data_IF_376909150095
#
_entry.id   IF_376909150095
#
_cell.length_a   1.000
_cell.length_b   1.000
_cell.length_c   1.000
_cell.angle_alpha   90.00
_cell.angle_beta   90.00
_cell.angle_gamma   90.00
#
_symmetry.space_group_name_H-M   'P 1'
#
loop_
_entity.id
_entity.type
_entity.pdbx_description
1 polymer ?
#
# COMPACT_ATOMS: atom_id res chain seq x y z
N UNK A 1 -3.30 17.97 -52.78
CA UNK A 1 -4.38 16.78 -52.00
C UNK A 1 -3.34 15.79 -52.41
N UNK A 2 -3.53 14.42 -51.48
CA UNK A 2 -2.55 13.35 -51.65
C UNK A 2 -1.17 13.38 -51.16
N UNK A 3 -1.12 13.60 -50.23
CA UNK A 3 0.14 13.08 -49.09
C UNK A 3 -0.26 12.86 -47.22
N UNK A 4 -1.44 12.20 -47.54
CA UNK A 4 -2.34 11.82 -46.12
C UNK A 4 -2.45 10.10 -46.42
N UNK A 5 -1.60 9.29 -46.06
CA UNK A 5 -2.14 7.87 -46.15
C UNK A 5 -0.49 7.35 -46.31
N UNK A 6 0.25 7.02 -44.36
CA UNK A 6 0.87 6.32 -43.99
C UNK A 6 1.44 6.98 -42.86
N UNK A 7 0.77 6.32 -41.50
CA UNK A 7 1.15 6.03 -40.40
C UNK A 7 0.21 6.01 -39.35
N UNK A 8 -0.60 5.28 -39.78
CA UNK A 8 -1.25 4.25 -38.96
C UNK A 8 -0.16 2.96 -38.72
N UNK A 9 0.71 3.15 -38.31
CA UNK A 9 1.83 1.84 -37.47
C UNK A 9 0.87 1.65 -36.48
N UNK A 10 0.02 0.37 -36.68
CA UNK A 10 -0.42 -0.37 -35.51
C UNK A 10 0.84 -0.91 -34.88
N UNK A 11 0.85 -0.70 -33.55
CA UNK A 11 1.51 -1.28 -32.61
C UNK A 11 0.80 -2.10 -32.24
N UNK A 12 1.94 -3.00 -33.06
CA UNK A 12 2.05 -4.56 -33.50
C UNK A 12 2.57 -5.19 -32.72
N UNK A 13 1.60 -5.56 -31.25
CA UNK A 13 2.67 -6.02 -30.16
C UNK A 13 2.76 -7.51 -30.84
N UNK A 14 4.90 -7.67 -30.37
CA UNK A 14 5.08 -8.95 -30.71
C UNK A 14 4.89 -10.13 -29.90
N UNK A 15 4.45 -11.27 -30.41
CA UNK A 15 3.62 -12.37 -29.79
C UNK A 15 4.43 -12.26 -28.16
N UNK A 16 5.48 -12.06 -27.50
CA UNK A 16 5.95 -12.11 -26.47
C UNK A 16 5.64 -11.17 -25.87
N UNK A 17 5.00 -9.79 -26.42
CA UNK A 17 4.65 -8.71 -25.78
C UNK A 17 2.68 -8.94 -25.49
N UNK A 18 2.73 -9.72 -26.73
CA UNK A 18 0.74 -10.27 -26.57
C UNK A 18 0.35 -11.07 -25.43
N UNK A 19 1.71 -12.01 -25.50
CA UNK A 19 1.52 -12.97 -24.51
C UNK A 19 2.14 -12.54 -23.09
N UNK A 20 2.85 -11.36 -22.47
CA UNK A 20 2.74 -10.28 -21.65
C UNK A 20 1.60 -9.83 -21.05
N UNK A 21 0.66 -9.56 -22.18
CA UNK A 21 -0.43 -8.46 -21.86
C UNK A 21 -1.78 -9.60 -21.49
N UNK A 22 -1.72 -10.81 -21.86
CA UNK A 22 -2.62 -11.41 -21.21
C UNK A 22 -2.59 -11.96 -19.89
N UNK A 23 -0.20 -12.16 -19.75
CA UNK A 23 -0.50 -12.63 -18.24
C UNK A 23 -1.39 -11.38 -17.07
N UNK A 24 -0.95 -10.53 -17.71
CA UNK A 24 -0.66 -9.18 -16.89
C UNK A 24 -2.31 -8.70 -16.80
N UNK A 25 -3.77 -9.04 -18.07
CA UNK A 25 -4.40 -8.92 -17.51
C UNK A 25 -5.55 -9.97 -16.89
N UNK A 26 -4.70 -11.12 -16.51
CA UNK A 26 -5.26 -12.16 -15.62
C UNK A 26 -4.90 -11.78 -14.26
N UNK A 27 -3.64 -11.49 -13.85
CA UNK A 27 -2.89 -11.07 -12.66
C UNK A 27 -3.47 -9.70 -12.27
N UNK A 28 -4.03 -8.50 -13.03
CA UNK A 28 -4.38 -7.80 -12.78
C UNK A 28 -6.22 -8.02 -12.33
N UNK A 29 -7.05 -9.18 -13.25
CA UNK A 29 -8.68 -9.54 -12.92
C UNK A 29 -8.85 -10.40 -11.59
N UNK A 30 -7.75 -11.08 -11.24
CA UNK A 30 -7.17 -11.67 -9.74
C UNK A 30 -7.17 -10.51 -8.72
N UNK A 31 -5.82 -9.49 -9.00
CA UNK A 31 -5.70 -8.71 -8.26
C UNK A 31 -7.05 -7.85 -7.80
N UNK A 32 -7.96 -7.74 -8.72
CA UNK A 32 -9.14 -6.68 -8.82
C UNK A 32 -10.46 -7.28 -7.84
N UNK A 33 -10.22 -8.75 -8.38
CA UNK A 33 -11.22 -9.78 -7.46
C UNK A 33 -11.07 -9.53 -5.94
N UNK A 34 -9.82 -10.12 -5.74
CA UNK A 34 -8.96 -9.73 -4.60
C UNK A 34 -9.62 -8.58 -4.11
N UNK A 35 -9.12 -7.42 -4.19
CA UNK A 35 -10.02 -6.19 -3.67
C UNK A 35 -11.40 -6.04 -3.34
N UNK A 36 -11.70 -6.36 -4.52
CA UNK A 36 -13.57 -6.58 -3.91
C UNK A 36 -13.99 -7.42 -2.72
N UNK A 37 -13.61 -8.67 -2.47
CA UNK A 37 -13.59 -9.24 -1.26
C UNK A 37 -12.68 -8.54 -0.16
N UNK A 38 -11.79 -8.29 0.12
CA UNK A 38 -10.98 -7.60 1.16
C UNK A 38 -11.40 -6.16 1.37
N UNK A 39 -12.24 -5.30 0.31
CA UNK A 39 -12.83 -3.92 0.50
C UNK A 39 -13.22 -3.53 1.82
N UNK A 40 -13.92 -4.38 2.66
CA UNK A 40 -14.36 -4.08 3.86
C UNK A 40 -13.28 -4.10 5.46
N UNK A 41 -11.84 -4.52 4.43
CA UNK A 41 -10.90 -4.48 5.69
C UNK A 41 -9.76 -3.65 5.41
N UNK A 42 -10.04 -3.17 3.89
CA UNK A 42 -9.11 -1.91 3.35
C UNK A 42 -9.81 -0.44 3.52
N UNK A 43 -11.10 -0.56 3.93
CA UNK A 43 -12.01 0.68 4.58
C UNK A 43 -11.45 0.08 6.04
N UNK A 44 -12.00 -0.20 6.53
CA UNK A 44 -11.58 -0.18 8.32
C UNK A 44 -9.94 0.20 8.66
N UNK A 45 -8.85 -0.44 7.58
CA UNK A 45 -7.82 -0.14 7.97
C UNK A 45 -7.42 1.62 7.21
N UNK A 46 -8.21 2.04 6.48
CA UNK A 46 -8.10 3.52 6.05
C UNK A 46 -8.23 4.13 7.50
N UNK A 47 -9.49 4.00 7.61
CA UNK A 47 -10.06 4.24 9.30
C UNK A 47 -9.60 4.01 10.16
N UNK A 48 -8.88 3.18 10.51
CA UNK A 48 -7.73 2.99 11.37
C UNK A 48 -6.11 3.92 11.24
N UNK A 49 -5.94 4.03 9.93
CA UNK A 49 -4.55 5.17 9.88
C UNK A 49 -4.96 6.05 10.05
N UNK A 50 -6.33 6.60 10.01
CA UNK A 50 -6.83 8.25 10.39
C UNK A 50 -7.07 8.47 11.84
N UNK A 51 -7.01 6.98 12.44
CA UNK A 51 -6.81 6.99 13.54
C UNK A 51 -8.58 7.48 14.86
N UNK A 52 -9.67 6.92 13.37
CA UNK A 52 -11.03 6.55 13.72
C UNK A 52 -11.27 5.68 14.98
N UNK A 53 -11.49 6.00 16.10
CA UNK A 53 -11.70 4.52 17.11
C UNK A 53 -12.61 5.10 18.11
N UNK A 54 -13.86 4.79 17.84
CA UNK A 54 -15.51 5.80 18.21
C UNK A 54 -15.95 4.61 19.11
N UNK A 55 -15.10 3.58 19.50
CA UNK A 55 -15.75 2.14 20.34
C UNK A 55 -15.07 1.93 21.45
N UNK A 56 -15.88 1.53 22.67
CA UNK A 56 -15.07 0.97 23.54
C UNK A 56 -14.27 0.00 23.78
N UNK A 57 -13.43 0.00 24.60
CA UNK A 57 -12.30 -0.58 24.58
C UNK A 57 -12.75 -2.08 25.37
N UNK A 58 -11.91 -3.06 25.14
CA UNK A 58 -11.90 -3.98 26.06
C UNK A 58 -11.15 -4.79 27.06
N UNK A 59 -11.33 -5.05 28.03
CA UNK A 59 -9.87 -4.78 29.32
C UNK A 59 -9.31 -6.63 28.51
N UNK A 60 -8.08 -6.99 29.13
CA UNK A 60 -7.81 -8.50 28.44
C UNK A 60 -6.45 -8.18 28.94
N UNK A 61 -5.67 -9.06 28.71
CA UNK A 61 -3.97 -9.69 29.40
C UNK A 61 -3.24 -9.89 28.46
N UNK A 62 -2.56 -8.72 28.50
CA UNK A 62 -0.93 -8.73 27.15
C UNK A 62 -1.46 -9.94 26.73
N UNK A 63 -0.81 -11.00 27.59
CA UNK A 63 -0.53 -12.58 26.67
C UNK A 63 -1.72 -13.66 27.11
N UNK A 64 -2.17 -14.23 26.29
CA UNK A 64 -3.34 -15.00 26.90
C UNK A 64 -3.06 -15.86 28.19
N UNK A 65 -2.43 -16.17 29.05
CA UNK A 65 -2.50 -16.63 30.14
C UNK A 65 -1.20 -16.10 31.53
N UNK A 66 -0.30 -15.20 31.11
CA UNK A 66 -0.03 -14.47 31.70
C UNK A 66 0.84 -13.34 31.88
N UNK A 67 -0.01 -12.82 31.14
CA UNK A 67 0.35 -10.98 30.83
C UNK A 67 -0.09 -9.84 31.84
N UNK A 68 0.43 -8.87 31.44
CA UNK A 68 -0.33 -7.51 32.21
C UNK A 68 -1.61 -6.79 31.76
N UNK A 69 -2.42 -6.73 32.89
CA UNK A 69 -3.88 -5.74 32.44
C UNK A 69 -3.45 -4.63 31.41
N UNK A 70 -4.15 -4.78 30.10
CA UNK A 70 -3.91 -3.82 28.72
C UNK A 70 -5.27 -4.05 28.78
N UNK A 71 -5.50 -2.66 27.79
CA UNK A 71 -6.92 -2.14 27.11
C UNK A 71 -6.06 -2.76 25.67
N UNK A 72 -7.53 -3.32 25.34
CA UNK A 72 -7.62 -3.70 23.77
C UNK A 72 -8.42 -2.69 22.83
N UNK A 73 -8.12 -2.54 22.03
CA UNK A 73 -9.06 -1.53 20.75
C UNK A 73 -9.87 -2.68 20.26
N UNK A 74 -11.32 -2.53 19.40
CA UNK A 74 -11.78 -3.87 18.76
C UNK A 74 -11.00 -4.68 17.92
N UNK A 75 -11.44 -5.27 17.36
CA UNK A 75 -10.86 -6.05 16.55
C UNK A 75 -11.04 -6.09 15.10
N UNK A 76 -10.66 -6.10 14.15
CA UNK A 76 -11.21 -5.35 12.65
C UNK A 76 -12.70 -6.12 12.44
N UNK A 77 -12.75 -7.04 12.52
CA UNK A 77 -13.86 -7.36 12.22
C UNK A 77 -15.19 -7.06 13.48
N UNK A 78 -15.05 -7.27 14.54
CA UNK A 78 -15.93 -5.86 15.87
C UNK A 78 -16.24 -4.96 15.05
N UNK A 79 -14.79 -3.95 14.44
CA UNK A 79 -15.16 -2.88 14.54
C UNK A 79 -15.60 -2.13 13.38
N UNK A 80 -15.50 -3.36 12.14
CA UNK A 80 -16.72 -3.67 10.89
C UNK A 80 -18.34 -3.43 11.54
N UNK A 81 -18.52 -5.14 12.14
CA UNK A 81 -19.71 -5.34 12.53
C UNK A 81 -20.32 -3.78 13.72
N UNK A 82 -19.87 -3.23 14.10
CA UNK A 82 -20.11 -2.47 14.56
C UNK A 82 -20.49 -1.08 13.59
N UNK A 83 -19.52 -0.73 13.12
CA UNK A 83 -20.00 0.19 12.04
C UNK A 83 -21.26 -0.27 10.98
N UNK A 84 -21.48 -1.58 10.95
CA UNK A 84 -22.71 -2.14 9.96
C UNK A 84 -24.35 -1.71 10.88
N UNK A 85 -23.98 -1.97 11.96
CA UNK A 85 -24.79 -1.59 13.36
C UNK A 85 -25.14 -0.29 13.00
N UNK A 86 -24.19 0.77 13.05
CA UNK A 86 -24.19 1.71 13.24
C UNK A 86 -24.93 3.08 11.84
N UNK A 87 -24.29 2.65 10.42
CA UNK A 87 -24.24 3.43 10.03
C UNK A 87 -24.46 2.44 8.33
N UNK A 88 -24.75 0.76 8.12
CA UNK A 88 -25.26 0.30 7.37
C UNK A 88 -24.32 -0.34 6.67
N UNK A 89 -24.70 -1.44 5.81
CA UNK A 89 -23.85 -2.04 4.99
C UNK A 89 -22.78 -1.24 3.79
N UNK A 90 -23.50 -0.30 3.10
CA UNK A 90 -23.37 0.47 1.94
C UNK A 90 -22.06 1.25 2.48
N UNK A 91 -22.08 1.25 3.42
CA UNK A 91 -20.50 2.40 4.08
C UNK A 91 -19.48 1.78 3.84
N UNK A 92 -19.88 0.60 3.97
CA UNK A 92 -18.05 -0.46 3.99
C UNK A 92 -17.42 -0.36 2.65
N UNK A 93 -18.29 0.29 1.36
CA UNK A 93 -18.13 0.32 0.34
C UNK A 93 -17.77 1.79 -0.13
N UNK A 94 -18.29 2.51 0.46
CA UNK A 94 -17.43 4.47 0.05
C UNK A 94 -16.11 4.46 -0.29
N UNK A 95 -15.89 4.78 -1.15
CA UNK A 95 -15.04 5.13 -1.71
C UNK A 95 -13.98 3.96 -2.75
N UNK A 96 -15.09 2.78 -2.78
CA UNK A 96 -14.61 1.64 -3.69
C UNK A 96 -14.52 1.99 -5.23
N UNK A 97 -14.94 2.74 -5.85
CA UNK A 97 -15.07 3.01 -7.18
C UNK A 97 -13.44 3.72 -7.66
N UNK A 98 -13.05 4.63 -6.64
CA UNK A 98 -11.88 5.55 -7.05
C UNK A 98 -11.19 4.55 -6.27
N UNK A 99 -10.83 3.13 -5.45
CA UNK A 99 -10.15 2.11 -5.31
C UNK A 99 -9.82 1.23 -6.29
N UNK A 100 -10.79 0.86 -7.19
CA UNK A 100 -10.78 0.17 -8.41
C UNK A 100 -9.98 1.11 -9.44
N UNK A 101 -10.36 2.16 -9.65
CA UNK A 101 -9.81 3.33 -10.66
C UNK A 101 -8.15 3.46 -10.21
N UNK A 102 -7.90 3.46 -9.11
CA UNK A 102 -6.85 3.64 -8.62
C UNK A 102 -5.93 1.97 -8.83
N UNK A 103 -6.57 0.88 -8.76
CA UNK A 103 -5.67 -0.37 -9.18
C UNK A 103 -5.51 -0.84 -10.35
N UNK A 104 -6.59 -0.14 -11.35
CA UNK A 104 -6.65 -0.52 -12.48
C UNK A 104 -6.12 0.51 -13.39
N UNK A 105 -5.95 1.61 -13.13
CA UNK A 105 -4.77 3.07 -14.04
C UNK A 105 -3.34 2.87 -13.51
N UNK A 106 -3.28 2.45 -11.87
CA UNK A 106 -1.95 2.16 -11.53
C UNK A 106 -1.29 1.17 -11.82
N UNK A 107 -1.92 -0.01 -12.18
CA UNK A 107 -1.14 -1.20 -12.27
C UNK A 107 -1.03 -1.39 -13.95
N UNK A 108 -1.67 -0.88 -14.93
CA UNK A 108 -1.69 -0.56 -15.76
C UNK A 108 -0.44 0.58 -16.71
N UNK A 109 -0.31 1.50 -15.84
CA UNK A 109 0.71 2.42 -15.76
C UNK A 109 1.74 1.56 -15.67
N UNK A 110 1.65 1.09 -14.54
CA UNK A 110 3.33 0.53 -14.60
C UNK A 110 3.77 -0.85 -15.38
N UNK A 111 2.66 -1.63 -15.82
CA UNK A 111 2.96 -2.49 -17.13
C UNK A 111 3.63 -1.57 -18.10
N UNK A 112 2.74 -0.87 -18.86
CA UNK A 112 3.13 -0.46 -19.73
C UNK A 112 4.15 0.53 -19.74
N UNK A 113 4.77 1.28 -18.38
CA UNK A 113 6.01 1.28 -18.12
C UNK A 113 7.04 0.64 -18.21
N UNK A 114 6.86 -0.99 -17.57
CA UNK A 114 8.12 -1.81 -17.86
C UNK A 114 7.99 -2.05 -19.53
N UNK A 115 6.78 -2.06 -20.08
CA UNK A 115 7.30 -2.58 -21.17
C UNK A 115 7.60 -1.44 -22.25
N UNK A 116 7.51 -0.33 -21.86
CA UNK A 116 8.02 0.94 -22.48
C UNK A 116 9.78 0.55 -22.36
N UNK A 117 10.33 0.44 -21.13
CA UNK A 117 11.77 0.41 -20.64
C UNK A 117 12.00 -1.12 -21.08
N UNK A 118 11.39 -2.39 -21.63
CA UNK A 118 11.77 -3.62 -22.03
C UNK A 118 12.58 -3.18 -23.60
N UNK A 119 11.86 -2.43 -24.36
CA UNK A 119 11.44 -2.07 -25.19
C UNK A 119 12.35 -0.78 -26.15
N UNK A 120 12.81 0.19 -25.30
CA UNK A 120 13.58 1.62 -25.46
C UNK A 120 15.15 1.61 -24.84
N UNK A 121 14.92 0.64 -23.31
CA UNK A 121 15.97 0.91 -22.65
C UNK A 121 16.13 0.04 -21.95
N UNK A 122 16.55 -1.18 -23.07
CA UNK A 122 16.77 -2.90 -22.77
C UNK A 122 18.35 -2.38 -21.70
N UNK A 123 18.96 -1.34 -21.04
CA UNK A 123 20.65 -1.21 -20.77
C UNK A 123 20.46 -0.50 -19.42
N UNK A 124 18.92 -0.52 -19.01
CA UNK A 124 18.20 0.44 -17.61
C UNK A 124 18.48 -0.49 -16.48
N UNK A 125 19.57 0.24 -15.79
CA UNK A 125 20.30 -1.14 -14.42
C UNK A 125 21.34 -1.68 -14.98
N UNK A 126 22.20 -1.58 -16.33
CA UNK A 126 22.66 -2.71 -16.35
C UNK A 126 22.95 -3.24 -17.76
N UNK A 127 23.85 -4.19 -18.37
CA UNK A 127 23.69 -4.54 -19.76
C UNK A 127 22.87 -5.58 -19.49
N UNK A 128 22.17 -6.05 -20.84
CA UNK A 128 20.95 -6.67 -21.07
C UNK A 128 21.99 -8.32 -20.77
N UNK A 129 21.55 -8.84 -19.34
CA UNK A 129 22.20 -10.09 -18.47
C UNK A 129 21.20 -11.16 -18.86
N UNK A 130 21.82 -12.43 -19.50
CA UNK A 130 20.30 -13.36 -19.83
C UNK A 130 20.22 -14.20 -18.47
N UNK A 131 18.75 -14.31 -18.32
CA UNK A 131 18.22 -14.81 -17.04
C UNK A 131 18.84 -16.38 -17.28
N UNK A 132 20.35 -16.68 -17.15
CA UNK A 132 20.45 -17.83 -16.91
C UNK A 132 20.20 -18.49 -15.55
N UNK A 133 20.26 -19.62 -15.26
CA UNK A 133 20.00 -20.31 -14.24
C UNK A 133 20.61 -19.91 -13.17
N UNK A 134 20.79 -19.43 -11.96
CA UNK A 134 21.84 -18.83 -11.06
C UNK A 134 22.95 -19.88 -10.69
N UNK A 135 22.88 -20.80 -10.95
CA UNK A 135 23.68 -21.90 -10.46
C UNK A 135 25.27 -21.81 -11.52
N UNK A 136 25.22 -20.96 -12.48
CA UNK A 136 26.42 -21.19 -13.33
C UNK A 136 27.27 -19.72 -13.24
N UNK A 137 26.58 -18.73 -11.64
CA UNK A 137 26.68 -17.01 -11.82
C UNK A 137 27.86 -17.04 -10.54
N UNK A 138 28.82 -16.17 -10.95
CA UNK A 138 29.43 -15.41 -10.44
C UNK A 138 28.87 -14.19 -9.23
N UNK A 139 29.55 -14.18 -7.93
CA UNK A 139 28.94 -13.84 -6.88
C UNK A 139 28.14 -11.84 -7.20
N UNK A 140 29.33 -10.98 -8.03
CA UNK A 140 28.98 -10.11 -8.77
C UNK A 140 28.08 -9.81 -9.81
N UNK A 141 27.68 -10.74 -10.81
CA UNK A 141 27.10 -11.27 -11.92
C UNK A 141 25.37 -11.16 -10.94
N UNK A 142 25.23 -11.72 -9.89
CA UNK A 142 23.85 -11.93 -9.48
C UNK A 142 23.73 -10.84 -8.84
N UNK A 143 23.99 -9.81 -8.09
CA UNK A 143 24.21 -9.12 -7.75
C UNK A 143 23.88 -7.36 -8.89
N UNK A 144 24.21 -7.61 -9.77
CA UNK A 144 24.13 -6.76 -10.76
C UNK A 144 22.67 -7.19 -11.23
N UNK A 145 22.64 -8.48 -11.34
CA UNK A 145 20.65 -8.52 -12.11
C UNK A 145 19.72 -8.40 -10.91
N UNK A 146 20.23 -8.35 -9.41
CA UNK A 146 19.20 -8.09 -8.81
C UNK A 146 19.09 -6.46 -8.60
N UNK A 147 20.03 -6.26 -8.52
CA UNK A 147 19.99 -4.64 -8.92
C UNK A 147 19.33 -4.19 -10.13
N UNK A 148 19.64 -4.49 -11.62
CA UNK A 148 18.79 -4.08 -12.30
C UNK A 148 17.34 -4.59 -12.21
N UNK A 149 16.86 -5.31 -11.64
CA UNK A 149 15.86 -5.81 -11.89
C UNK A 149 15.21 -4.99 -10.42
N UNK A 150 15.59 -4.45 -9.90
CA UNK A 150 15.17 -3.44 -8.54
C UNK A 150 15.03 -2.19 -9.00
N UNK A 151 15.94 -1.57 -9.89
CA UNK A 151 15.86 -0.15 -10.94
C UNK A 151 14.67 -0.08 -11.59
N UNK A 152 14.49 -0.99 -12.30
CA UNK A 152 13.11 -1.35 -13.84
C UNK A 152 12.12 -1.35 -12.86
N UNK A 153 11.66 -1.72 -11.38
CA UNK A 153 10.73 -2.39 -10.96
C UNK A 153 10.31 -0.69 -10.21
N UNK A 154 11.25 0.12 -9.31
CA UNK A 154 11.50 0.99 -9.02
C UNK A 154 10.86 1.46 -9.75
N UNK A 155 11.17 2.29 -10.91
CA UNK A 155 11.06 3.04 -12.32
C UNK A 155 9.18 2.85 -12.46
N UNK A 156 8.99 1.38 -13.07
CA UNK A 156 7.64 1.09 -12.99
C UNK A 156 6.48 1.37 -11.90
N UNK A 157 7.07 1.11 -10.46
CA UNK A 157 6.47 1.02 -9.76
C UNK A 157 6.09 2.67 -9.66
N UNK A 158 7.13 3.43 -9.12
CA UNK A 158 6.54 5.08 -9.10
C UNK A 158 6.22 5.39 -9.85
N UNK A 159 6.06 5.46 -11.42
CA UNK A 159 5.08 5.52 -12.31
C UNK A 159 3.40 5.40 -12.23
N UNK A 160 3.39 4.10 -11.75
CA UNK A 160 2.23 3.62 -11.36
C UNK A 160 1.48 4.65 -9.97
N UNK A 161 2.42 4.32 -9.60
CA UNK A 161 1.98 5.35 -7.93
C UNK A 161 1.96 6.42 -8.00
N UNK A 162 2.60 7.61 -8.68
CA UNK A 162 2.20 8.67 -9.37
C UNK A 162 0.93 9.09 -9.99
N UNK A 163 0.59 7.85 -10.80
CA UNK A 163 -0.48 8.22 -12.02
C UNK A 163 -1.91 7.92 -11.01
N UNK A 164 -1.97 6.58 -10.48
CA UNK A 164 -3.10 6.24 -9.37
C UNK A 164 -3.20 7.31 -8.21
N UNK A 165 -2.46 8.08 -7.79
CA UNK A 165 -2.32 8.95 -6.59
C UNK A 165 -4.10 9.89 -6.53
N UNK A 166 -4.02 10.09 -7.62
CA UNK A 166 -5.22 11.29 -7.65
C UNK A 166 -6.89 10.23 -7.23
N UNK A 167 -6.69 9.18 -7.48
CA UNK A 167 -7.79 7.97 -7.56
C UNK A 167 -7.84 7.72 -5.45
N UNK A 168 -6.57 7.32 -5.34
CA UNK A 168 -6.26 6.94 -4.01
C UNK A 168 -6.83 8.08 -2.68
N UNK A 169 -6.22 9.14 -2.78
CA UNK A 169 -6.59 10.45 -2.59
C UNK A 169 -8.01 10.56 -2.56
N UNK A 170 -8.70 10.27 -3.50
CA UNK A 170 -9.88 10.73 -3.66
C UNK A 170 -10.88 9.13 -2.63
N UNK A 171 -10.65 8.29 -3.26
CA UNK A 171 -10.76 7.02 -2.00
C UNK A 171 -10.62 7.70 -0.44
N UNK A 172 -9.66 7.87 -0.04
CA UNK A 172 -9.19 8.41 1.13
C UNK A 172 -9.87 9.27 1.93
N UNK A 173 -10.23 10.37 1.05
CA UNK A 173 -10.83 11.38 1.59
C UNK A 173 -12.41 11.16 1.45
N UNK A 174 -12.98 10.43 0.62
CA UNK A 174 -14.26 9.78 0.73
C UNK A 174 -14.87 8.81 2.04
N UNK A 175 -13.83 7.88 2.36
CA UNK A 175 -13.78 7.23 3.66
C UNK A 175 -13.52 7.93 4.92
N UNK A 176 -12.62 9.10 4.66
CA UNK A 176 -12.55 10.03 6.03
C UNK A 176 -13.68 10.75 6.28
N UNK A 177 -14.83 11.20 5.13
CA UNK A 177 -16.27 11.98 5.78
C UNK A 177 -17.11 10.79 6.41
N UNK A 178 -16.81 9.45 6.45
CA UNK A 178 -17.83 8.74 7.49
C UNK A 178 -17.37 9.01 8.64
N UNK A 179 -16.18 9.82 9.10
CA UNK A 179 -15.80 10.06 10.27
C UNK A 179 -17.06 11.49 11.03
N UNK A 180 -17.02 11.70 9.95
CA UNK A 180 -17.57 13.39 10.49
C UNK A 180 -18.90 13.33 9.89
N UNK A 181 -19.57 12.18 9.25
CA UNK A 181 -21.15 12.69 8.47
C UNK A 181 -20.83 13.70 7.79
N UNK A 182 -20.23 13.73 6.73
CA UNK A 182 -19.82 14.98 5.55
C UNK A 182 -20.14 14.50 4.40
N UNK A 183 -20.94 15.24 3.86
CA UNK A 183 -21.38 14.87 2.14
C UNK A 183 -20.62 15.59 1.39
N UNK A 184 -19.01 15.74 1.24
CA UNK A 184 -18.59 16.71 0.12
C UNK A 184 -18.48 15.91 -1.08
N UNK A 185 -18.07 14.60 -0.72
CA UNK A 185 -17.77 13.51 -1.91
C UNK A 185 -18.36 12.38 -2.20
N UNK A 186 -19.81 12.85 -2.98
CA UNK A 186 -20.19 11.77 -3.64
C UNK A 186 -20.19 11.12 -4.25
N UNK A 187 -19.86 11.91 -5.38
CA UNK A 187 -19.11 10.46 -6.91
C UNK A 187 -17.64 10.80 -6.91
N UNK A 188 -17.00 10.18 -7.51
CA UNK A 188 -15.48 10.10 -7.71
C UNK A 188 -15.40 10.81 -8.61
N UNK A 189 -15.91 11.20 -9.97
CA UNK A 189 -15.60 11.97 -11.31
C UNK A 189 -15.77 13.44 -10.52
N UNK A 190 -17.13 13.37 -9.64
CA UNK A 190 -17.25 15.12 -9.12
C UNK A 190 -16.66 15.49 -8.21
N UNK A 191 -15.68 14.66 -7.51
CA UNK A 191 -14.76 14.67 -6.42
C UNK A 191 -13.35 14.91 -7.19
N UNK A 192 -13.13 14.11 -7.88
CA UNK A 192 -11.97 14.92 -8.79
C UNK A 192 -11.68 16.61 -9.72
N UNK A 193 -12.86 16.43 -9.93
CA UNK A 193 -12.95 17.82 -10.62
C UNK A 193 -13.22 19.11 -9.47
N UNK A 194 -13.63 18.08 -8.26
CA UNK A 194 -14.06 19.33 -7.07
C UNK A 194 -12.81 19.92 -6.63
N UNK A 195 -12.16 18.60 -5.85
CA UNK A 195 -10.68 19.05 -5.69
C UNK A 195 -9.71 19.77 -6.53
N UNK A 196 -9.62 19.68 -8.04
CA UNK A 196 -9.11 20.35 -8.76
C UNK A 196 -9.11 21.60 -9.31
N UNK A 197 -10.49 21.77 -8.41
CA UNK A 197 -11.39 23.35 -8.81
C UNK A 197 -10.82 24.05 -6.91
N UNK A 198 -10.71 23.41 -6.21
CA UNK A 198 -11.11 23.87 -4.71
C UNK A 198 -9.84 24.16 -4.20
N UNK A 199 -8.56 22.94 -4.48
CA UNK A 199 -7.38 23.00 -3.72
C UNK A 199 -6.34 23.22 -5.47
N UNK A 200 -6.47 22.98 -6.14
CA UNK A 200 -5.60 22.53 -7.30
C UNK A 200 -5.13 21.30 -7.66
N UNK A 201 -3.95 21.00 -8.50
CA UNK A 201 -3.69 20.11 -8.84
C UNK A 201 -2.95 19.50 -7.57
N UNK A 202 -2.15 20.14 -6.89
CA UNK A 202 -1.73 19.92 -5.39
C UNK A 202 -2.66 19.13 -4.69
N UNK A 203 -3.89 19.61 -4.80
CA UNK A 203 -4.67 17.97 -3.60
C UNK A 203 -4.83 17.29 -4.08
N UNK A 204 -4.92 16.53 -5.24
CA UNK A 204 -4.93 15.55 -6.06
C UNK A 204 -3.61 14.90 -5.69
N UNK A 205 -2.75 15.61 -5.37
CA UNK A 205 -1.36 14.87 -5.28
C UNK A 205 -0.75 14.76 -3.85
N UNK A 206 -1.69 15.22 -2.76
CA UNK A 206 -1.35 15.22 -1.53
C UNK A 206 -0.88 13.97 -0.77
N UNK A 207 -0.03 13.97 0.00
CA UNK A 207 1.01 12.62 0.62
C UNK A 207 1.44 11.87 -0.70
N UNK A 208 1.99 12.58 -1.89
CA UNK A 208 2.36 11.59 -2.88
C UNK A 208 3.69 11.45 -2.45
N UNK A 209 4.55 11.95 -1.90
CA UNK A 209 6.36 11.86 -1.42
C UNK A 209 6.35 10.77 -0.17
N UNK A 210 5.32 10.47 0.52
CA UNK A 210 5.54 9.61 1.99
C UNK A 210 5.11 7.98 0.94
N UNK A 211 3.92 7.91 0.13
CA UNK A 211 3.82 7.26 -1.14
C UNK A 211 5.38 6.65 -1.79
N UNK A 212 5.58 7.08 -2.43
CA UNK A 212 6.79 6.99 -3.31
C UNK A 212 8.15 6.40 -2.60
N UNK A 213 8.33 6.79 -1.14
CA UNK A 213 9.39 7.00 -0.34
C UNK A 213 9.10 5.64 0.05
N UNK A 214 7.66 5.11 0.72
CA UNK A 214 7.62 3.66 1.12
C UNK A 214 7.37 2.22 -0.06
N UNK A 215 7.35 2.95 -1.28
CA UNK A 215 7.40 2.04 -2.64
C UNK A 215 9.15 1.75 -3.02
N UNK A 216 9.94 3.08 -2.22
CA UNK A 216 11.50 2.31 -2.56
C UNK A 216 11.63 1.64 -1.71
N UNK A 217 11.24 1.57 -0.38
CA UNK A 217 11.50 1.00 0.37
C UNK A 217 11.04 -0.57 0.61
N UNK A 218 10.44 -0.60 -0.15
CA UNK A 218 9.54 -2.30 -0.10
C UNK A 218 10.31 -2.63 -1.04
N UNK A 219 11.07 -1.96 -2.50
CA UNK A 219 11.39 -2.85 -3.29
C UNK A 219 12.74 -3.02 -3.08
N UNK A 220 13.39 -2.01 -2.40
CA UNK A 220 14.88 -2.34 -2.12
C UNK A 220 14.99 -2.92 -0.68
N UNK A 221 14.09 -2.97 -0.15
CA UNK A 221 14.00 -3.88 1.23
C UNK A 221 13.64 -5.45 0.64
N UNK A 222 13.16 -5.71 -0.05
CA UNK A 222 12.84 -6.81 -0.74
C UNK A 222 14.14 -7.33 -1.45
N UNK A 223 14.24 -6.81 -2.60
CA UNK A 223 15.78 -7.15 -3.11
C UNK A 223 16.85 -7.83 -2.67
N UNK A 224 17.45 -6.55 -1.24
CA UNK A 224 18.03 -6.92 -0.70
C UNK A 224 18.20 -7.86 0.17
N UNK A 225 17.28 -8.33 1.15
CA UNK A 225 16.97 -9.74 1.75
C UNK A 225 16.66 -10.67 0.58
N UNK A 226 16.27 -10.35 -0.18
CA UNK A 226 16.18 -11.80 -1.11
C UNK A 226 17.89 -12.11 -1.77
N UNK A 227 18.51 -10.87 -2.15
CA UNK A 227 19.93 -11.17 -2.83
C UNK A 227 20.38 -11.93 -1.36
N UNK A 228 20.80 -11.63 -0.34
CA UNK A 228 20.80 -11.96 0.97
C UNK A 228 20.55 -13.79 1.01
N UNK A 229 19.13 -13.84 1.03
CA UNK A 229 18.42 -15.28 1.17
C UNK A 229 19.10 -16.25 -0.17
N UNK A 230 18.93 -16.07 -1.33
CA UNK A 230 19.23 -16.29 -2.23
C UNK A 230 20.84 -16.98 -2.09
N UNK A 231 21.98 -15.87 -1.69
CA UNK A 231 23.18 -16.02 -1.65
C UNK A 231 23.65 -17.57 -0.15
N UNK A 232 22.60 -17.53 0.54
CA UNK A 232 22.88 -18.27 1.86
C UNK A 232 22.70 -19.57 1.10
N UNK A 233 21.41 -20.17 0.53
CA UNK A 233 20.99 -21.00 -0.19
C UNK A 233 22.01 -22.01 -1.49
N UNK A 234 22.60 -20.62 -2.17
CA UNK A 234 23.75 -21.27 -3.24
C UNK A 234 24.97 -21.26 -2.48
N UNK A 235 25.60 -21.22 -1.13
CA UNK A 235 26.80 -21.65 -0.54
C UNK A 235 26.46 -22.31 0.37
N UNK A 236 25.18 -22.96 0.31
CA UNK A 236 25.08 -24.29 1.63
C UNK A 236 25.17 -25.72 0.25
N UNK A 237 25.01 -25.31 -0.81
CA UNK A 237 24.83 -26.03 -2.07
C UNK A 237 23.71 -27.49 -2.07
N UNK A 238 22.36 -26.56 -1.52
CA UNK A 238 21.17 -26.86 -1.45
C UNK A 238 20.75 -27.33 -3.01
N UNK A 239 21.29 -26.54 -4.06
CA UNK A 239 20.61 -26.74 -5.33
C UNK A 239 21.34 -27.54 -6.67
N UNK A 240 22.20 -28.49 -6.06
CA UNK A 240 23.31 -29.10 -7.08
C UNK A 240 22.95 -30.75 -6.28
N UNK A 241 21.42 -31.30 -5.67
CA UNK A 241 21.93 -32.45 -5.45
C UNK A 241 20.29 -33.32 -6.07
N UNK A 242 20.43 -34.37 -6.22
CA UNK A 242 18.78 -35.11 -6.87
C UNK A 242 18.27 -35.58 -5.20
N UNK A 243 18.73 -34.99 -4.24
CA UNK A 243 18.36 -35.71 -3.04
C UNK A 243 17.11 -34.47 -2.52
N UNK A 244 15.77 -35.12 -2.18
CA UNK A 244 14.44 -34.93 -2.13
C UNK A 244 14.85 -34.04 -1.13
N UNK A 245 15.44 -34.28 -0.28
CA UNK A 245 15.55 -32.87 1.37
C UNK A 245 16.52 -31.95 1.14
N UNK A 246 16.99 -31.31 -0.26
CA UNK A 246 17.27 -30.18 -0.45
C UNK A 246 16.42 -29.41 -1.71
N UNK A 247 15.96 -29.83 -1.99
CA UNK A 247 14.62 -29.52 -2.93
C UNK A 247 13.12 -28.96 -2.01
N UNK A 248 13.17 -29.46 -1.28
CA UNK A 248 12.81 -28.96 0.06
C UNK A 248 13.30 -27.87 0.58
N UNK A 249 14.16 -27.87 1.46
CA UNK A 249 14.92 -26.74 1.76
C UNK A 249 14.91 -25.36 0.82
N UNK A 250 15.08 -25.87 -0.47
CA UNK A 250 14.94 -24.94 -1.53
C UNK A 250 13.59 -23.96 -1.87
N UNK A 251 12.58 -24.72 -1.58
CA UNK A 251 11.16 -24.86 -1.61
C UNK A 251 10.75 -23.60 -0.49
N UNK A 252 11.36 -24.32 1.38
CA UNK A 252 11.04 -23.65 2.25
C UNK A 252 11.68 -21.71 1.63
N UNK A 253 12.78 -21.64 1.34
CA UNK A 253 13.59 -20.92 1.28
C UNK A 253 13.04 -19.45 0.12
N UNK A 254 12.36 -19.86 -0.71
CA UNK A 254 11.63 -19.69 -2.02
C UNK A 254 10.21 -19.45 -0.94
N UNK A 255 9.63 -19.82 -0.47
CA UNK A 255 8.27 -19.58 0.56
C UNK A 255 8.84 -18.48 1.89
N UNK A 256 9.98 -18.39 2.35
CA UNK A 256 10.22 -17.23 3.19
C UNK A 256 10.20 -15.83 2.31
N UNK A 257 11.27 -16.29 1.11
CA UNK A 257 11.15 -15.10 -0.07
C UNK A 257 9.97 -14.30 -0.32
N UNK A 258 8.79 -15.20 -0.66
CA UNK A 258 7.64 -15.00 -1.70
C UNK A 258 6.57 -14.02 -0.44
N UNK A 259 6.66 -14.98 0.68
CA UNK A 259 5.52 -14.38 2.12
C UNK A 259 5.97 -13.39 2.99
N UNK A 260 7.19 -13.92 3.19
CA UNK A 260 8.05 -13.81 5.14
C UNK A 260 8.42 -12.51 5.01
N UNK A 261 9.37 -12.03 3.61
CA UNK A 261 10.26 -10.54 3.38
C UNK A 261 9.46 -9.98 2.94
N UNK A 262 8.21 -9.91 2.17
CA UNK A 262 7.51 -8.46 1.91
C UNK A 262 7.10 -8.27 3.03
N UNK A 263 6.18 -8.91 4.05
CA UNK A 263 5.83 -8.66 5.14
C UNK A 263 6.66 -8.28 6.36
N UNK A 264 7.86 -8.41 6.34
CA UNK A 264 8.94 -8.12 7.10
C UNK A 264 9.17 -6.35 6.60
N UNK A 265 9.43 -6.40 5.23
CA UNK A 265 9.69 -5.20 4.72
C UNK A 265 8.46 -4.17 5.13
N UNK A 266 7.19 -4.73 4.84
CA UNK A 266 6.08 -3.82 4.80
C UNK A 266 6.31 -2.73 6.65
N UNK A 267 6.68 -3.64 7.65
CA UNK A 267 6.91 -2.95 8.91
C UNK A 267 7.65 -1.59 8.38
N UNK A 268 8.80 -1.58 7.57
CA UNK A 268 9.70 -0.36 7.77
C UNK A 268 8.88 0.84 6.78
N UNK A 269 7.75 0.03 5.48
CA UNK A 269 7.42 0.99 4.45
C UNK A 269 6.45 1.83 5.13
N UNK A 270 6.00 1.21 6.51
CA UNK A 270 4.57 1.22 6.81
C UNK A 270 4.43 2.74 7.74
N UNK A 271 5.27 3.25 8.39
CA UNK A 271 5.09 4.45 9.02
C UNK A 271 4.84 5.39 7.80
N UNK A 272 5.71 5.17 6.66
CA UNK A 272 5.17 6.16 5.31
C UNK A 272 3.70 6.58 4.49
N UNK A 273 3.13 4.99 4.46
CA UNK A 273 2.10 4.64 3.89
C UNK A 273 1.22 5.29 4.90
N UNK A 274 1.21 5.26 6.27
CA UNK A 274 0.34 5.86 7.24
C UNK A 274 0.26 7.78 7.00
N UNK A 275 1.56 7.84 7.38
CA UNK A 275 1.78 9.43 6.79
C UNK A 275 1.04 9.85 5.71
N UNK A 276 1.59 8.72 4.56
CA UNK A 276 0.72 9.56 2.97
C UNK A 276 -0.71 9.34 3.19
N UNK A 277 -1.17 8.46 4.27
CA UNK A 277 -3.03 8.61 4.17
C UNK A 277 -3.48 9.55 4.65
N UNK A 278 -2.90 10.25 5.85
CA UNK A 278 -3.10 11.21 6.39
C UNK A 278 -2.96 12.62 5.55
N UNK A 279 -1.59 12.62 5.14
CA UNK A 279 -1.63 13.84 4.24
C UNK A 279 -2.21 13.96 2.82
N UNK A 280 -2.85 12.80 2.62
CA UNK A 280 -4.22 13.18 1.40
C UNK A 280 -5.38 14.13 2.06
N UNK A 281 -5.56 13.76 3.41
CA UNK A 281 -6.32 14.93 3.70
C UNK A 281 -6.14 15.83 3.92
N UNK A 282 -4.79 16.32 3.88
CA UNK A 282 -4.15 17.68 4.00
C UNK A 282 -5.17 18.77 3.20
N UNK A 283 -5.22 20.02 3.18
CA UNK A 283 -5.83 20.85 2.57
C UNK A 283 -7.50 20.48 1.86
N UNK A 284 -8.21 19.14 2.21
CA UNK A 284 -9.50 19.32 1.55
C UNK A 284 -10.31 19.94 2.56
N UNK A 285 -10.37 20.84 3.53
CA UNK A 285 -10.93 21.30 4.44
C UNK A 285 -12.61 20.47 4.62
N UNK A 286 -12.09 19.38 5.14
CA UNK A 286 -13.19 18.11 6.11
C UNK A 286 -12.75 18.61 7.29
N UNK A 287 -13.73 18.37 7.92
CA UNK A 287 -13.70 18.68 9.62
C UNK A 287 -12.36 17.59 10.28
N UNK A 288 -12.34 16.60 9.61
CA UNK A 288 -11.08 15.42 10.08
C UNK A 288 -10.17 16.26 9.78
N UNK A 289 -9.66 17.06 8.81
CA UNK A 289 -8.24 17.35 8.17
C UNK A 289 -8.26 19.02 9.31
N UNK A 290 -9.30 19.39 10.03
CA UNK A 290 -8.81 20.78 10.84
C UNK A 290 -9.52 20.52 12.22
N UNK A 291 -8.90 21.58 13.02
CA UNK A 291 -9.19 21.22 14.69
C UNK A 291 -10.56 21.45 14.93
N UNK A 292 -10.74 20.88 16.50
CA UNK A 292 -10.56 19.88 17.09
C UNK A 292 -9.54 18.42 16.87
N UNK A 293 -10.24 17.66 15.60
CA UNK A 293 -9.70 16.68 15.61
C UNK A 293 -8.42 16.62 15.09
N UNK A 294 -7.82 17.48 13.85
CA UNK A 294 -6.27 17.26 13.57
C UNK A 294 -5.37 18.60 13.40
N UNK A 295 -4.51 18.65 13.53
CA UNK A 295 -3.31 19.81 13.37
C UNK A 295 -3.41 20.07 12.03
N UNK A 296 -3.03 21.30 11.64
CA UNK A 296 -2.55 21.42 10.84
C UNK A 296 -0.89 21.27 9.53
N UNK A 297 -0.81 20.21 8.89
CA UNK A 297 0.42 20.03 8.40
C UNK A 297 1.06 20.64 7.08
N UNK A 298 1.67 21.80 6.96
CA UNK A 298 2.34 22.30 5.84
C UNK A 298 3.25 21.24 5.01
N UNK A 299 3.80 20.77 5.95
CA UNK A 299 5.01 19.35 5.44
C UNK A 299 4.40 18.15 5.82
N UNK A 300 4.96 16.86 4.91
CA UNK A 300 5.10 15.69 5.24
C UNK A 300 5.81 15.43 6.48
N UNK A 301 7.04 15.82 6.43
CA UNK A 301 7.84 15.71 7.80
C UNK A 301 7.57 16.57 9.09
N UNK A 302 6.63 17.37 9.18
CA UNK A 302 6.05 17.67 9.99
C UNK A 302 5.03 16.83 10.74
N UNK A 303 4.15 16.42 9.47
CA UNK A 303 3.02 15.42 10.01
C UNK A 303 4.07 14.13 10.13
N UNK A 304 4.98 13.56 10.06
CA UNK A 304 5.33 12.46 10.07
C UNK A 304 6.41 12.85 11.51
N UNK A 305 7.24 13.77 12.20
CA UNK A 305 7.77 14.50 13.78
C UNK A 305 6.39 14.30 14.48
N UNK A 306 5.07 14.49 14.39
CA UNK A 306 4.05 14.35 14.77
C UNK A 306 3.90 13.28 15.39
N UNK A 307 3.43 12.48 14.32
CA UNK A 307 2.66 11.10 14.41
C UNK A 307 4.16 10.33 15.11
N UNK A 308 5.55 10.61 15.04
CA UNK A 308 6.29 9.75 15.43
C UNK A 308 6.09 9.99 17.03
N UNK A 309 6.15 11.72 17.49
CA UNK A 309 6.44 12.21 18.85
C UNK A 309 5.00 11.49 19.57
N UNK A 310 4.00 11.27 19.22
CA UNK A 310 2.55 10.82 19.14
C UNK A 310 2.27 9.38 19.22
N UNK A 311 3.69 8.27 18.90
CA UNK A 311 3.58 7.45 18.82
C UNK A 311 2.63 6.39 17.51
N UNK A 312 1.94 7.39 16.46
CA UNK A 312 0.92 7.18 16.12
C UNK A 312 1.12 6.93 14.23
N UNK A 313 2.27 6.35 14.63
CA UNK A 313 3.17 5.69 13.43
C UNK A 313 2.87 4.40 12.41
N UNK A 314 2.22 3.53 13.48
CA UNK A 314 2.43 2.02 13.67
C UNK A 314 0.51 2.07 13.79
N UNK A 315 -0.51 2.97 13.93
CA UNK A 315 -1.82 3.05 13.34
C UNK A 315 -2.13 1.76 12.46
N UNK A 316 -3.37 0.87 13.01
CA UNK A 316 -3.63 0.14 11.75
C UNK A 316 -2.72 -0.84 11.31
N UNK A 317 -1.63 -1.44 11.53
CA UNK A 317 -0.27 -2.08 11.37
C UNK A 317 -0.76 -3.29 11.68
N UNK A 318 -1.43 -3.82 12.95
CA UNK A 318 -2.01 -4.37 13.45
C UNK A 318 -3.84 -4.25 13.65
N UNK A 319 -4.14 -5.52 12.83
CA UNK A 319 -5.70 -5.11 12.47
C UNK A 319 -6.45 -6.24 13.77
N UNK A 320 -5.96 -7.54 14.34
CA UNK A 320 -6.46 -7.85 15.12
C UNK A 320 -6.16 -8.17 16.58
N UNK A 321 -5.33 -7.85 16.98
CA UNK A 321 -4.78 -7.84 18.15
C UNK A 321 -4.59 -6.58 18.41
N UNK A 322 -4.87 -5.84 18.92
CA UNK A 322 -4.80 -4.04 19.61
C UNK A 322 -4.66 -3.26 20.33
N UNK A 323 -3.09 -3.67 21.24
CA UNK A 323 -3.02 -3.45 22.24
C UNK A 323 -3.10 -1.52 22.63
N UNK A 324 -3.65 -0.98 23.28
CA UNK A 324 -3.85 0.53 23.54
C UNK A 324 -3.12 0.66 24.45
N UNK A 325 -1.91 1.82 24.58
CA UNK A 325 -1.13 1.74 25.70
C UNK A 325 -1.19 3.61 25.95
N UNK A 326 -1.91 4.66 25.37
CA UNK A 326 -2.13 5.93 25.90
C UNK A 326 -3.49 5.95 27.11
N UNK A 327 -3.30 7.45 27.13
CA UNK A 327 -5.12 7.57 28.08
C UNK A 327 -5.70 6.84 27.55
N UNK A 328 -7.20 7.12 28.73
CA UNK A 328 -8.27 6.21 28.45
C UNK A 328 -8.87 7.57 29.32
N UNK A 329 -10.25 7.76 28.49
CA UNK A 329 -11.18 8.29 28.80
C UNK A 329 -12.60 7.08 29.28
N UNK A 330 -13.22 7.89 30.38
CA UNK A 330 -15.03 7.13 30.99
C UNK A 330 -16.05 7.75 30.13
N UNK A 331 -16.66 7.19 29.25
CA UNK A 331 -17.73 6.92 28.87
C UNK A 331 -18.73 7.39 29.66
N UNK A 332 -20.10 8.54 29.07
CA UNK A 332 -21.00 8.05 30.11
C UNK A 332 -21.67 7.50 30.01
N UNK A 333 -21.23 5.97 29.49
CA UNK A 333 -22.61 4.73 29.49
C UNK A 333 -21.24 4.02 30.42
N UNK A 334 -20.16 4.27 31.37
CA UNK A 334 -19.57 3.36 32.35
C UNK A 334 -17.95 3.13 31.65
N UNK A 335 -18.09 3.22 30.28
CA UNK A 335 -17.16 1.82 29.47
C UNK A 335 -15.68 3.01 29.13
N UNK A 336 -14.73 2.36 28.96
CA UNK A 336 -13.47 2.69 28.53
C UNK A 336 -13.42 3.22 27.03
N UNK A 337 -13.11 4.57 26.90
CA UNK A 337 -12.69 4.63 25.58
C UNK A 337 -11.52 5.32 25.66
N UNK A 338 -10.78 5.49 23.97
CA UNK A 338 -9.73 5.69 23.81
C UNK A 338 -9.51 7.40 23.81
N UNK A 339 -8.30 7.88 24.83
CA UNK A 339 -8.48 9.68 24.84
C UNK A 339 -7.61 10.24 23.57
N UNK A 340 -8.05 9.65 22.46
CA UNK A 340 -7.35 10.47 21.20
C UNK A 340 -7.63 11.50 21.33
N UNK A 341 -6.21 12.27 21.32
CA UNK A 341 -6.49 13.59 21.80
C UNK A 341 -6.47 14.42 21.01
N UNK A 342 -6.51 13.84 19.37
CA UNK A 342 -6.78 14.21 17.95
C UNK A 342 -6.58 13.18 17.22
N UNK A 343 -7.82 13.39 16.49
CA UNK A 343 -7.86 12.43 15.17
C UNK A 343 -6.26 12.57 14.20
N UNK A 344 -5.64 12.07 13.31
CA UNK A 344 -4.62 12.47 12.51
C UNK A 344 -5.27 13.56 11.54
#
# INVERSE_FOLDING_TARGET
MAVVARNNGDLQLTDEERAKTKEFGKDLAGRTGLVVVTYPLSFAKVLFQLGHEPYPLTEGKSLFFFGRHSYFLPNVLKYISNIVQDQGLKTLFTGFDAAIAALVVGGTASFATQLYIDRYFPSLGGDPLEDKEEHEIDDHYSAQLQVRKAVRKTVSQLVGTIISRPFTVIMIRRIAQEITGENKYTNFICSFFKIGREEGPRGLFSGLLPALIADIITIWGVTAIRYGVERVLIRTGIDDTNDAEQKERAKEGRFLLNYVVPFIVAGFSYPYQVVSTVMALTGSGLAVSLLPYSPLFPSWLDAFDYMKANRATTRGARLFVREYKEAVSIGSDGKYYALTKHYV
#
